data_IF_317661281568
#
_entry.id   IF_317661281568
#
_cell.length_a   1.000
_cell.length_b   1.000
_cell.length_c   1.000
_cell.angle_alpha   90.00
_cell.angle_beta   90.00
_cell.angle_gamma   90.00
#
_symmetry.space_group_name_H-M   'P 1'
#
loop_
_entity.id
_entity.type
_entity.pdbx_description
1 polymer ?
#
# COMPACT_ATOMS: atom_id res chain seq x y z
N UNK A 1 -16.67 15.83 9.40
CA UNK A 1 -15.86 14.33 10.80
C UNK A 1 -15.34 13.85 10.18
N UNK A 2 -14.31 12.93 11.30
CA UNK A 2 -13.84 12.33 11.22
C UNK A 2 -14.66 11.06 10.76
N UNK A 3 -14.11 10.01 9.82
CA UNK A 3 -14.74 8.77 9.09
C UNK A 3 -14.01 8.11 9.88
N UNK A 4 -14.92 6.93 11.23
CA UNK A 4 -14.20 5.92 10.81
C UNK A 4 -14.17 4.34 9.39
N UNK A 5 -13.28 4.55 9.20
CA UNK A 5 -12.96 3.27 8.84
C UNK A 5 -12.83 1.80 9.45
N UNK A 6 -13.01 0.79 8.57
CA UNK A 6 -12.74 -0.42 8.91
C UNK A 6 -11.20 -0.64 8.14
N UNK A 7 -11.09 -1.65 8.67
CA UNK A 7 -9.70 -2.69 7.75
C UNK A 7 -10.41 -2.59 6.34
N UNK A 8 -9.70 -2.39 5.12
CA UNK A 8 -10.21 -2.83 3.60
C UNK A 8 -9.75 -4.07 3.50
N UNK A 9 -10.29 -4.75 2.96
CA UNK A 9 -10.19 -6.27 3.16
C UNK A 9 -11.17 -6.88 1.44
N UNK A 10 -10.86 -7.29 0.69
CA UNK A 10 -11.78 -7.95 -0.51
C UNK A 10 -12.34 -6.61 -1.29
N UNK A 11 -11.85 -5.58 -1.19
CA UNK A 11 -13.03 -4.47 -2.38
C UNK A 11 -13.65 -3.90 -1.20
N UNK A 12 -13.74 -4.01 0.45
CA UNK A 12 -14.90 -3.20 1.36
C UNK A 12 -14.09 -2.98 2.22
N UNK A 13 -14.85 -2.33 3.33
CA UNK A 13 -14.41 -1.36 4.38
C UNK A 13 -15.72 -2.13 5.56
N UNK A 14 -14.37 -3.17 6.30
CA UNK A 14 -15.25 -3.80 7.31
C UNK A 14 -14.59 -3.88 8.68
N UNK A 15 -15.17 -3.85 10.07
CA UNK A 15 -14.87 -3.92 11.46
C UNK A 15 -13.81 -4.59 11.15
N UNK A 16 -13.39 -4.63 12.56
CA UNK A 16 -12.40 -5.89 13.09
C UNK A 16 -13.10 -6.94 13.42
N UNK A 17 -12.17 -8.05 13.13
CA UNK A 17 -13.57 -9.25 13.51
C UNK A 17 -13.37 -9.59 14.95
N UNK A 18 -12.90 -8.46 15.71
CA UNK A 18 -13.56 -8.65 17.51
C UNK A 18 -14.10 -7.35 17.74
N UNK A 19 -14.43 -6.40 17.10
CA UNK A 19 -15.10 -4.87 17.10
C UNK A 19 -13.45 -3.71 17.70
N UNK A 20 -12.46 -4.33 17.71
CA UNK A 20 -11.72 -3.70 18.63
C UNK A 20 -11.10 -2.36 17.68
N UNK A 21 -10.98 -1.22 18.29
CA UNK A 21 -10.84 0.07 17.80
C UNK A 21 -9.85 0.80 18.94
N UNK A 22 -8.91 1.47 18.41
CA UNK A 22 -8.03 2.48 19.04
C UNK A 22 -8.53 4.19 19.02
N UNK A 23 -8.60 4.75 19.73
CA UNK A 23 -8.21 6.27 19.45
C UNK A 23 -7.32 6.66 18.65
N UNK A 24 -7.74 7.88 17.81
CA UNK A 24 -6.84 8.71 16.72
C UNK A 24 -6.77 10.16 17.27
N UNK A 25 -5.56 10.86 17.33
CA UNK A 25 -5.97 11.99 18.36
C UNK A 25 -5.47 12.99 16.87
N UNK A 26 -5.69 14.67 17.15
CA UNK A 26 -4.71 15.81 16.28
C UNK A 26 -3.61 16.15 17.93
N UNK A 27 -2.63 16.09 16.59
CA UNK A 27 -1.86 16.29 17.30
C UNK A 27 -1.55 17.87 17.87
N UNK A 28 -2.32 18.81 17.43
CA UNK A 28 -2.57 20.51 17.59
C UNK A 28 -2.95 20.69 18.86
N UNK A 29 -3.92 20.31 19.25
CA UNK A 29 -5.03 20.44 19.72
C UNK A 29 -5.55 19.30 21.04
N UNK A 30 -4.90 17.90 20.79
CA UNK A 30 -4.88 16.63 21.62
C UNK A 30 -6.17 16.17 21.28
N UNK A 31 -7.25 16.62 21.00
CA UNK A 31 -8.93 16.39 20.39
C UNK A 31 -8.92 14.94 19.73
N UNK A 32 -9.46 14.23 20.05
CA UNK A 32 -10.15 12.77 19.93
C UNK A 32 -10.60 13.38 18.38
N UNK A 33 -10.04 12.67 17.04
CA UNK A 33 -10.44 12.53 15.99
C UNK A 33 -11.73 11.62 15.66
N UNK A 34 -11.48 10.78 16.37
CA UNK A 34 -12.24 9.40 16.31
C UNK A 34 -11.70 8.08 16.38
N UNK A 35 -12.07 7.08 15.59
CA UNK A 35 -11.63 5.60 16.36
C UNK A 35 -11.38 5.08 14.95
N UNK A 36 -10.34 4.50 14.60
CA UNK A 36 -10.06 3.47 13.45
C UNK A 36 -9.89 2.05 14.30
N UNK A 37 -10.17 1.16 13.59
CA UNK A 37 -10.32 0.11 13.58
C UNK A 37 -8.56 -1.02 14.19
N UNK A 38 -9.03 -2.23 15.01
CA UNK A 38 -7.95 -2.46 15.07
C UNK A 38 -7.66 -4.31 14.84
N UNK A 39 -6.87 -4.28 13.47
CA UNK A 39 -6.52 -5.69 12.75
C UNK A 39 -6.78 -6.32 13.98
N UNK A 40 -7.59 -7.79 14.15
CA UNK A 40 -6.76 -8.77 14.95
C UNK A 40 -6.04 -10.42 13.58
N UNK A 41 -5.20 -10.94 14.16
CA UNK A 41 -4.94 -12.23 13.26
C UNK A 41 -5.52 -12.71 12.53
N UNK A 42 -6.88 -12.66 12.44
CA UNK A 42 -8.11 -12.76 11.84
C UNK A 42 -7.67 -11.88 10.79
N UNK A 43 -8.32 -11.20 10.95
CA UNK A 43 -8.22 -10.12 10.22
C UNK A 43 -7.24 -9.77 9.28
N UNK A 44 -5.61 -9.95 9.65
CA UNK A 44 -4.41 -10.35 8.98
C UNK A 44 -4.69 -11.79 7.72
N UNK A 45 -4.86 -12.53 8.40
CA UNK A 45 -4.97 -13.78 7.76
C UNK A 45 -6.50 -13.77 6.39
N UNK A 46 -7.61 -12.89 6.37
CA UNK A 46 -8.27 -12.56 5.34
C UNK A 46 -7.75 -11.75 4.32
N UNK A 47 -6.93 -10.76 5.15
CA UNK A 47 -6.24 -9.68 3.95
C UNK A 47 -5.29 -10.59 3.36
N UNK A 48 -4.51 -11.50 3.23
CA UNK A 48 -3.35 -12.68 2.70
C UNK A 48 -3.90 -13.28 2.19
N UNK A 49 -5.38 -13.93 2.01
CA UNK A 49 -6.12 -14.52 1.66
C UNK A 49 -6.43 -13.86 0.51
N UNK A 50 -7.17 -12.39 0.69
CA UNK A 50 -7.45 -11.88 -0.66
C UNK A 50 -6.55 -11.47 -1.44
N UNK A 51 -5.40 -10.99 -0.97
CA UNK A 51 -4.33 -10.33 -1.70
C UNK A 51 -3.73 -11.60 -2.43
N UNK A 52 -3.79 -12.31 -2.15
CA UNK A 52 -3.31 -13.84 -3.26
C UNK A 52 -4.89 -14.28 -4.12
N UNK A 53 -5.86 -14.03 -3.65
CA UNK A 53 -6.77 -14.01 -4.95
C UNK A 53 -6.72 -12.80 -5.43
N UNK A 54 -6.52 -11.75 -5.50
CA UNK A 54 -6.01 -10.56 -5.92
C UNK A 54 -5.10 -9.99 -6.78
N UNK A 55 -3.86 -11.22 -6.33
CA UNK A 55 -2.81 -11.31 -6.93
C UNK A 55 -3.19 -11.99 -8.17
N UNK A 56 -4.05 -13.34 -8.43
CA UNK A 56 -4.18 -13.90 -9.82
C UNK A 56 -5.12 -13.15 -10.53
N UNK A 57 -6.07 -12.15 -10.10
CA UNK A 57 -6.15 -11.20 -11.56
C UNK A 57 -5.67 -10.36 -11.68
N UNK A 58 -4.77 -9.59 -10.90
CA UNK A 58 -4.22 -8.51 -11.25
C UNK A 58 -3.07 -8.61 -12.29
N UNK A 59 -2.11 -9.61 -12.00
CA UNK A 59 -0.88 -10.50 -12.70
C UNK A 59 -1.46 -10.68 -14.29
N UNK A 60 -2.38 -10.93 -14.52
CA UNK A 60 -3.15 -11.48 -15.87
C UNK A 60 -3.72 -9.92 -16.53
N UNK A 61 -3.94 -9.49 -15.75
CA UNK A 61 -4.93 -7.84 -16.61
C UNK A 61 -3.53 -7.37 -17.28
N UNK A 62 -3.93 -7.18 -18.26
CA UNK A 62 -2.80 -5.99 -19.31
C UNK A 62 -2.22 -4.82 -19.27
N UNK A 63 -1.06 -4.71 -19.50
CA UNK A 63 -0.19 -3.67 -18.52
C UNK A 63 -0.76 -2.28 -19.09
N UNK A 64 -1.13 -1.98 -20.43
CA UNK A 64 -2.32 -0.62 -20.49
C UNK A 64 -3.59 -0.83 -20.11
N UNK A 65 -4.52 -1.74 -19.45
CA UNK A 65 -5.70 -1.55 -18.64
C UNK A 65 -5.15 -1.36 -17.05
N UNK A 66 -3.96 -1.76 -16.67
CA UNK A 66 -3.14 -1.71 -15.67
C UNK A 66 -2.70 0.00 -15.60
N UNK A 67 -2.29 0.31 -16.55
CA UNK A 67 -1.78 1.60 -16.53
C UNK A 67 -3.04 2.84 -16.32
N UNK A 68 -4.04 2.49 -17.33
CA UNK A 68 -5.16 2.97 -17.19
C UNK A 68 -6.10 3.31 -15.95
N UNK A 69 -6.03 2.41 -15.37
CA UNK A 69 -6.62 2.25 -13.72
C UNK A 69 -5.48 2.79 -12.67
N UNK A 70 -4.58 3.17 -12.74
CA UNK A 70 -3.31 3.72 -11.94
C UNK A 70 -3.47 5.12 -12.26
N UNK A 71 -3.77 5.85 -13.41
CA UNK A 71 -3.99 7.18 -13.74
C UNK A 71 -5.16 7.42 -13.32
N UNK A 72 -6.02 6.86 -13.27
CA UNK A 72 -6.91 7.54 -12.66
C UNK A 72 -7.23 7.21 -11.22
N UNK A 73 -6.46 6.55 -10.71
CA UNK A 73 -6.63 6.99 -9.35
C UNK A 73 -5.31 8.15 -8.91
N UNK A 74 -4.96 8.91 -9.95
CA UNK A 74 -4.11 10.15 -10.11
C UNK A 74 -4.89 11.29 -10.45
N UNK A 75 -6.33 11.05 -11.58
CA UNK A 75 -6.81 11.73 -11.60
C UNK A 75 -7.76 12.19 -10.19
N UNK A 76 -8.15 11.09 -9.85
CA UNK A 76 -8.88 11.19 -8.61
C UNK A 76 -8.87 11.66 -7.40
N UNK A 77 -7.09 11.32 -7.03
CA UNK A 77 -6.33 12.10 -6.05
C UNK A 77 -6.35 13.97 -6.80
N UNK A 78 -5.71 14.04 -7.30
CA UNK A 78 -6.11 15.70 -7.61
C UNK A 78 -7.45 16.74 -7.52
N UNK A 79 -8.72 15.70 -7.58
CA UNK A 79 -10.18 16.12 -7.59
C UNK A 79 -10.03 16.29 -6.43
N UNK A 80 -9.46 15.21 -5.65
CA UNK A 80 -10.67 15.29 -4.01
C UNK A 80 -9.29 15.89 -3.02
N UNK A 81 -8.15 16.52 -3.54
CA UNK A 81 -6.70 16.92 -3.33
C UNK A 81 -7.42 17.59 -1.74
N UNK A 82 -8.06 18.05 -1.83
CA UNK A 82 -8.29 19.16 -0.59
C UNK A 82 -8.74 18.15 0.39
N UNK A 83 -9.87 17.07 0.15
CA UNK A 83 -10.30 15.84 1.07
C UNK A 83 -9.21 15.34 1.53
N UNK A 84 -7.99 14.57 0.87
CA UNK A 84 -7.19 14.18 1.26
C UNK A 84 -5.99 15.13 2.13
N UNK A 85 -5.94 16.01 1.64
CA UNK A 85 -5.34 17.29 2.51
C UNK A 85 -5.81 17.70 3.93
N UNK A 86 -7.01 18.07 3.99
CA UNK A 86 -7.87 17.52 5.62
C UNK A 86 -7.24 16.69 6.65
N UNK A 87 -7.45 15.62 5.90
CA UNK A 87 -7.00 14.31 6.69
C UNK A 87 -5.32 14.40 7.45
N UNK A 88 -4.60 14.80 6.34
CA UNK A 88 -3.48 14.77 6.46
C UNK A 88 -2.98 15.94 7.47
N UNK A 89 -4.00 17.16 7.28
CA UNK A 89 -3.65 18.10 8.20
C UNK A 89 -4.29 17.80 9.98
N UNK A 90 -5.34 17.17 10.03
CA UNK A 90 -5.55 16.77 11.35
C UNK A 90 -4.80 15.38 12.19
N UNK A 91 -4.24 14.65 11.05
CA UNK A 91 -3.30 13.30 11.33
C UNK A 91 -1.97 14.08 12.21
N UNK A 92 -1.68 14.89 10.95
CA UNK A 92 -0.16 15.16 10.78
C UNK A 92 0.51 16.71 11.92
N UNK A 93 -1.19 17.42 12.06
CA UNK A 93 -0.61 18.73 12.14
C UNK A 93 0.24 19.57 11.23
N UNK A 94 0.31 19.26 10.03
CA UNK A 94 0.74 20.00 8.69
C UNK A 94 -0.50 21.21 8.54
N UNK A 95 0.64 22.27 7.93
CA UNK A 95 -0.68 23.53 7.22
C UNK A 95 -1.21 22.83 6.25
N UNK A 96 -2.49 23.31 6.19
CA UNK A 96 -3.35 22.78 5.34
C UNK A 96 -2.84 22.32 3.36
N UNK A 97 -2.12 23.83 3.54
CA UNK A 97 -1.34 24.04 2.33
C UNK A 97 -0.21 22.77 1.98
N UNK A 98 0.80 22.35 3.16
CA UNK A 98 1.36 21.39 2.71
C UNK A 98 0.79 20.06 2.56
N UNK A 99 -0.81 20.07 3.12
CA UNK A 99 -1.09 18.56 2.69
C UNK A 99 -1.37 18.95 1.56
N UNK A 100 -2.20 19.90 0.74
CA UNK A 100 -2.68 19.68 -0.28
C UNK A 100 -0.98 19.44 -1.36
N UNK A 101 0.20 19.56 -1.04
CA UNK A 101 1.01 19.65 -1.71
C UNK A 101 1.55 18.14 -1.98
N UNK A 102 1.21 17.31 -0.48
CA UNK A 102 1.41 16.25 -0.30
C UNK A 102 0.65 15.17 -1.14
N UNK A 103 -1.15 15.86 -1.32
CA UNK A 103 -2.13 14.95 -2.25
C UNK A 103 -1.46 15.26 -3.46
N UNK A 104 -0.86 15.98 -3.99
CA UNK A 104 -0.74 16.26 -5.35
C UNK A 104 0.68 15.56 -5.69
N UNK A 105 1.72 15.98 -4.79
CA UNK A 105 2.90 14.69 -4.88
C UNK A 105 2.68 13.40 -4.77
N UNK A 106 1.37 12.68 -4.37
CA UNK A 106 0.82 11.58 -4.14
C UNK A 106 0.36 11.47 -6.02
N UNK A 107 -0.52 12.30 -6.39
CA UNK A 107 -0.97 11.39 -7.37
C UNK A 107 0.32 11.59 -8.31
N UNK A 108 0.71 12.38 -8.27
CA UNK A 108 2.08 12.54 -9.46
C UNK A 108 3.08 11.24 -9.29
N UNK A 109 3.46 10.69 -8.26
CA UNK A 109 3.44 9.34 -8.31
C UNK A 109 2.89 7.92 -8.80
N UNK A 110 1.74 8.39 -8.89
CA UNK A 110 0.69 7.58 -9.19
C UNK A 110 1.02 7.38 -10.50
N UNK A 111 0.67 8.33 -11.23
CA UNK A 111 0.92 9.12 -12.70
C UNK A 111 2.03 8.45 -13.43
N UNK A 112 3.69 8.96 -12.69
CA UNK A 112 4.66 8.12 -12.91
C UNK A 112 4.34 6.66 -13.46
N UNK A 113 3.58 5.73 -12.16
CA UNK A 113 3.66 4.38 -12.21
C UNK A 113 2.56 4.02 -12.92
N UNK A 114 1.75 4.76 -14.37
CA UNK A 114 0.84 4.46 -14.87
C UNK A 114 1.89 4.37 -15.99
N UNK A 115 2.11 5.23 -16.42
CA UNK A 115 3.35 5.22 -17.48
C UNK A 115 4.34 4.21 -17.44
N UNK A 116 5.36 3.85 -16.08
CA UNK A 116 6.10 2.76 -16.09
C UNK A 116 5.64 1.52 -16.40
N UNK A 117 4.01 1.53 -16.17
CA UNK A 117 3.66 0.15 -16.32
C UNK A 117 3.37 -0.67 -17.76
N UNK A 118 3.72 0.49 -18.73
CA UNK A 118 3.82 -0.06 -20.18
C UNK A 118 5.31 -0.21 -20.77
N UNK A 119 6.27 0.14 -19.92
CA UNK A 119 7.51 0.30 -20.15
C UNK A 119 7.95 -1.21 -19.61
N UNK A 120 7.66 -1.90 -18.67
CA UNK A 120 8.08 -3.07 -18.26
C UNK A 120 8.61 -4.08 -19.49
N UNK A 121 9.84 -4.27 -19.96
CA UNK A 121 10.02 -4.67 -21.31
C UNK A 121 10.80 -6.07 -20.73
N UNK A 122 10.44 -6.98 -21.88
CA UNK A 122 11.40 -8.05 -21.64
C UNK A 122 12.36 -7.80 -22.70
N UNK A 123 13.60 -8.90 -22.73
CA UNK A 123 14.88 -8.44 -23.87
C UNK A 123 14.71 -10.36 -24.35
N UNK A 124 15.32 -10.00 -25.47
CA UNK A 124 15.94 -11.04 -26.14
C UNK A 124 17.60 -11.25 -26.22
N UNK A 125 18.19 -11.92 -25.87
CA UNK A 125 19.43 -12.36 -25.80
C UNK A 125 20.20 -13.22 -26.66
N UNK A 126 21.42 -12.55 -27.13
CA UNK A 126 22.19 -14.15 -27.62
C UNK A 126 22.62 -14.95 -27.04
N UNK A 127 22.14 -16.35 -27.58
CA UNK A 127 22.69 -17.57 -26.72
C UNK A 127 24.22 -18.16 -26.95
N UNK A 128 24.82 -18.67 -26.42
CA UNK A 128 26.52 -19.12 -26.87
C UNK A 128 26.00 -20.06 -28.08
N UNK A 129 24.76 -20.37 -28.38
CA UNK A 129 24.59 -22.07 -29.21
C UNK A 129 23.45 -21.46 -30.22
N UNK A 130 24.15 -21.80 -31.41
CA UNK A 130 23.67 -21.24 -32.73
C UNK A 130 21.33 -21.67 -32.85
N UNK A 131 21.45 -22.95 -32.10
CA UNK A 131 20.09 -23.68 -31.86
C UNK A 131 19.15 -22.90 -30.84
N UNK A 132 20.02 -22.27 -29.75
CA UNK A 132 18.77 -21.46 -28.59
C UNK A 132 18.94 -20.00 -28.63
N UNK A 133 17.69 -19.61 -28.32
CA UNK A 133 17.43 -18.44 -28.02
C UNK A 133 16.74 -18.03 -26.89
N UNK A 134 17.64 -17.05 -26.35
CA UNK A 134 17.12 -16.98 -24.41
C UNK A 134 16.45 -15.32 -24.43
N UNK A 135 14.77 -15.77 -24.15
CA UNK A 135 14.04 -14.34 -23.88
C UNK A 135 14.23 -14.24 -22.29
N UNK A 136 14.34 -13.24 -21.70
CA UNK A 136 13.81 -12.32 -20.68
C UNK A 136 12.81 -11.84 -20.23
N UNK A 137 11.94 -12.78 -19.52
CA UNK A 137 10.60 -11.75 -18.99
C UNK A 137 10.47 -11.57 -17.45
N UNK A 138 9.94 -10.28 -17.20
CA UNK A 138 9.44 -9.92 -16.17
C UNK A 138 7.92 -9.83 -15.54
N UNK A 139 8.12 -10.67 -13.95
CA UNK A 139 6.91 -10.88 -13.86
C UNK A 139 6.70 -10.52 -12.76
N UNK A 140 5.65 -10.30 -11.78
CA UNK A 140 5.01 -9.94 -10.15
C UNK A 140 5.88 -10.71 -9.39
N UNK A 141 6.59 -10.27 -8.55
CA UNK A 141 7.16 -10.88 -7.41
C UNK A 141 6.46 -11.77 -6.53
N UNK A 142 4.78 -11.33 -6.40
CA UNK A 142 3.63 -12.06 -5.51
C UNK A 142 2.69 -10.61 -4.76
N UNK A 143 2.75 -11.14 -3.74
CA UNK A 143 2.01 -10.30 -2.82
C UNK A 143 3.34 -9.49 -2.13
N UNK A 144 2.80 -8.17 -1.89
CA UNK A 144 3.81 -6.57 -1.62
C UNK A 144 3.15 -6.70 0.26
N UNK A 145 3.78 -6.31 1.21
CA UNK A 145 3.59 -6.00 2.47
C UNK A 145 4.05 -4.63 2.08
N UNK A 146 2.99 -3.78 2.31
CA UNK A 146 3.43 -2.25 1.82
C UNK A 146 3.64 -1.35 3.87
N UNK A 147 4.47 -1.26 4.23
CA UNK A 147 4.88 -0.64 5.92
C UNK A 147 5.25 1.06 5.61
N UNK A 148 4.10 1.87 6.26
CA UNK A 148 4.51 3.17 5.92
C UNK A 148 4.03 3.63 7.40
N UNK A 149 5.47 5.15 7.58
CA UNK A 149 5.34 5.51 8.77
C UNK A 149 4.60 6.94 8.46
N UNK A 150 4.10 7.93 10.05
CA UNK A 150 3.19 8.78 9.86
C UNK A 150 3.85 10.09 9.38
N UNK A 151 4.91 10.49 8.94
CA UNK A 151 5.32 11.70 8.56
C UNK A 151 4.66 12.23 7.29
N UNK A 152 4.86 11.36 6.48
CA UNK A 152 4.34 11.58 5.21
C UNK A 152 3.48 10.08 4.51
N UNK A 153 2.15 10.49 5.00
CA UNK A 153 1.18 9.32 5.08
C UNK A 153 0.81 8.63 3.47
N UNK A 154 0.22 9.48 3.08
CA UNK A 154 0.04 9.62 1.89
C UNK A 154 1.09 9.43 0.81
N UNK A 155 2.51 10.04 0.31
CA UNK A 155 3.34 9.93 -0.53
C UNK A 155 3.77 8.44 -0.22
N UNK A 156 4.24 8.34 1.15
CA UNK A 156 5.33 7.13 1.38
C UNK A 156 3.93 5.69 1.08
N UNK A 157 2.86 5.41 1.13
CA UNK A 157 1.66 4.81 0.68
C UNK A 157 1.29 4.51 -0.39
N UNK A 158 1.29 5.87 -1.31
CA UNK A 158 1.30 6.15 -3.11
C UNK A 158 2.73 5.35 -3.68
N UNK A 159 3.90 5.75 -3.07
CA UNK A 159 5.15 4.98 -3.41
C UNK A 159 4.87 3.73 -3.69
N UNK A 160 4.72 3.03 -2.55
CA UNK A 160 4.62 1.02 -2.52
C UNK A 160 3.24 1.05 -3.05
N UNK A 161 2.10 1.46 -3.11
CA UNK A 161 0.71 0.95 -3.46
C UNK A 161 0.93 0.73 -5.14
N UNK A 162 1.11 2.29 -6.17
CA UNK A 162 1.23 2.48 -7.13
C UNK A 162 2.79 1.60 -7.99
N UNK A 163 3.89 1.52 -7.16
CA UNK A 163 4.89 0.48 -7.82
C UNK A 163 4.51 -0.69 -7.75
N UNK A 164 3.64 -1.10 -6.81
CA UNK A 164 3.09 -2.87 -6.42
C UNK A 164 2.32 -2.86 -7.71
N UNK A 165 1.35 -1.90 -8.16
CA UNK A 165 0.24 -2.42 -8.78
C UNK A 165 0.62 -2.03 -10.10
N UNK A 166 1.80 -1.15 -10.93
CA UNK A 166 2.38 -0.75 -11.75
C UNK A 166 3.07 -2.40 -12.16
N UNK A 167 3.83 -3.35 -11.28
CA UNK A 167 4.49 -4.43 -11.20
C UNK A 167 3.18 -5.14 -11.61
N UNK A 168 1.96 -5.54 -11.11
CA UNK A 168 1.20 -6.58 -11.73
C UNK A 168 0.80 -7.37 -9.88
N UNK A 169 1.64 -6.70 -8.46
CA UNK A 169 1.45 -7.57 -7.92
C UNK A 169 0.18 -6.83 -7.31
N UNK A 170 -0.23 -7.63 -6.01
CA UNK A 170 -1.22 -7.43 -4.79
C UNK A 170 -0.39 -6.54 -3.79
N UNK A 171 -1.02 -6.18 -3.20
CA UNK A 171 -0.56 -5.43 -1.95
C UNK A 171 -1.18 -5.27 -0.67
N UNK A 172 -0.79 -5.35 0.78
CA UNK A 172 -1.85 -5.10 1.93
C UNK A 172 -0.71 -3.92 2.32
N UNK A 173 -1.07 -2.93 2.62
CA UNK A 173 -0.99 -1.59 3.10
C UNK A 173 -1.15 -1.41 4.63
N UNK A 174 -0.21 -1.45 5.26
CA UNK A 174 -0.20 -1.01 7.19
C UNK A 174 0.13 0.34 7.33
N UNK A 175 -1.15 1.38 7.86
CA UNK A 175 -0.24 2.92 7.55
C UNK A 175 0.25 2.72 9.38
N UNK A 176 0.78 3.70 9.60
CA UNK A 176 1.18 4.50 10.92
C UNK A 176 -0.43 4.22 11.73
N UNK A 177 -0.54 3.77 13.01
CA UNK A 177 -1.64 3.78 13.70
C UNK A 177 -1.90 5.70 14.34
N UNK A 178 -0.95 6.34 14.02
CA UNK A 178 -1.06 7.84 14.26
C UNK A 178 -1.87 8.34 13.15
N UNK A 179 -1.31 8.02 11.83
CA UNK A 179 -2.03 8.38 10.77
C UNK A 179 -2.70 7.31 9.82
N UNK A 180 -3.79 7.30 10.31
CA UNK A 180 -4.39 5.99 9.38
C UNK A 180 -5.51 6.54 8.37
N UNK A 181 -6.10 7.65 8.92
CA UNK A 181 -7.22 7.89 7.88
C UNK A 181 -6.65 8.77 6.46
N UNK A 182 -5.76 9.30 6.76
CA UNK A 182 -4.87 9.91 5.55
C UNK A 182 -5.17 8.87 4.49
N UNK A 183 -4.67 7.60 5.01
CA UNK A 183 -3.99 6.21 3.66
C UNK A 183 -5.41 5.59 3.59
N UNK A 184 -6.38 5.83 4.69
CA UNK A 184 -7.34 5.08 4.55
C UNK A 184 -8.29 5.97 2.87
N UNK A 185 -8.40 6.84 3.06
CA UNK A 185 -8.72 7.79 2.12
C UNK A 185 -8.37 7.85 0.86
N UNK A 186 -6.80 7.43 1.02
CA UNK A 186 -6.03 6.86 -0.56
C UNK A 186 -6.60 5.90 -0.84
N UNK A 187 -6.64 4.64 -0.04
CA UNK A 187 -7.01 3.00 -0.33
C UNK A 187 -8.61 3.74 -0.78
N UNK A 188 -9.30 4.41 -0.32
CA UNK A 188 -10.75 4.43 -0.91
C UNK A 188 -10.84 5.18 -2.40
N UNK A 189 -10.22 6.17 -2.54
CA UNK A 189 -10.20 6.44 -4.00
C UNK A 189 -8.95 5.15 -4.92
N UNK A 190 -8.52 4.50 -3.87
CA UNK A 190 -7.70 3.38 -4.63
C UNK A 190 -9.17 2.55 -5.75
N UNK A 191 -10.04 2.22 -4.78
CA UNK A 191 -11.61 1.42 -4.91
C UNK A 191 -12.25 2.39 -5.74
N UNK A 192 -12.36 3.71 -5.48
CA UNK A 192 -13.30 4.15 -7.06
C UNK A 192 -13.16 4.24 -8.12
N UNK A 193 -11.76 4.39 -8.45
CA UNK A 193 -10.82 3.85 -9.24
C UNK A 193 -11.05 2.52 -10.21
N UNK A 194 -11.55 1.69 -9.55
CA UNK A 194 -12.14 0.13 -10.07
C UNK A 194 -10.84 -0.63 -9.77
N UNK A 195 -10.23 -0.61 -8.83
CA UNK A 195 -9.06 -1.52 -8.77
C UNK A 195 -9.89 -2.87 -8.45
N UNK A 196 -9.64 -4.00 -9.20
CA UNK A 196 -10.21 -5.02 -8.64
C UNK A 196 -10.03 -5.45 -7.24
N UNK A 197 -11.41 -5.78 -6.37
CA UNK A 197 -11.26 -6.84 -5.15
C UNK A 197 -10.17 -7.49 -4.53
N UNK A 198 -9.30 -7.42 -3.70
CA UNK A 198 -7.87 -8.05 -3.19
C UNK A 198 -6.73 -7.58 -3.94
N UNK A 199 -7.10 -6.78 -4.41
CA UNK A 199 -5.73 -6.83 -5.14
C UNK A 199 -4.47 -5.60 -4.31
N UNK A 200 -5.75 -4.68 -3.94
CA UNK A 200 -5.51 -3.70 -2.46
C UNK A 200 -5.80 -4.07 -1.52
N UNK A 201 -5.48 -4.24 -0.16
CA UNK A 201 -5.94 -4.59 0.98
C UNK A 201 -5.16 -3.10 2.40
N UNK A 202 -6.07 -3.10 2.89
CA UNK A 202 -5.35 -1.85 4.46
C UNK A 202 -5.54 -2.84 5.62
N UNK A 203 -4.57 -2.73 6.58
CA UNK A 203 -5.13 -3.49 7.79
C UNK A 203 -4.15 -1.64 8.63
N UNK A 204 -5.09 -2.16 9.85
CA UNK A 204 -4.50 -0.71 10.55
C UNK A 204 -4.98 -1.49 12.26
N UNK A 205 -3.61 -1.06 12.96
CA UNK A 205 -3.62 -1.47 14.00
C UNK A 205 -2.32 -2.12 15.03
N UNK A 206 -2.08 -2.62 15.66
CA UNK A 206 -0.50 -2.84 16.32
C UNK A 206 0.51 -3.36 14.69
N UNK A 207 1.58 -2.15 14.75
CA UNK A 207 2.51 -2.48 14.14
C UNK A 207 3.24 -3.99 14.35
N UNK A 208 3.63 -4.07 15.34
CA UNK A 208 4.26 -5.24 15.84
C UNK A 208 3.50 -6.60 15.59
N UNK A 209 2.26 -6.91 15.45
CA UNK A 209 1.50 -8.52 15.86
C UNK A 209 1.18 -8.52 14.05
N UNK A 210 0.79 -6.87 13.99
CA UNK A 210 0.59 -7.56 12.18
C UNK A 210 1.38 -7.65 11.37
N UNK A 211 3.01 -6.71 11.27
CA UNK A 211 3.92 -6.96 10.62
C UNK A 211 4.63 -8.62 10.52
N UNK A 212 4.59 -9.09 11.99
CA UNK A 212 5.04 -10.42 12.27
C UNK A 212 4.17 -10.93 11.57
N UNK A 213 2.79 -11.01 11.77
CA UNK A 213 2.31 -11.79 11.39
C UNK A 213 2.40 -11.78 9.46
N UNK A 214 2.14 -10.92 8.85
CA UNK A 214 2.74 -10.63 7.25
C UNK A 214 4.09 -11.22 6.89
N UNK A 215 4.65 -11.40 7.57
CA UNK A 215 6.27 -11.46 7.55
C UNK A 215 6.61 -13.39 7.45
N UNK A 216 5.73 -13.48 8.57
CA UNK A 216 5.46 -15.20 9.06
C UNK A 216 5.01 -15.81 7.68
N UNK A 217 3.77 -14.94 6.76
CA UNK A 217 3.14 -16.08 5.95
C UNK A 217 4.29 -15.93 4.70
N UNK A 218 4.07 -17.53 4.08
CA UNK A 218 3.86 -17.84 2.50
C UNK A 218 3.44 -16.83 1.48
N UNK A 219 2.68 -16.41 1.56
CA UNK A 219 2.30 -15.48 1.05
C UNK A 219 2.45 -14.20 0.08
N UNK A 220 3.54 -13.72 1.12
CA UNK A 220 3.91 -12.43 1.30
C UNK A 220 5.48 -12.83 0.61
N UNK A 221 5.80 -11.79 -1.07
CA UNK A 221 6.60 -12.51 -1.67
C UNK A 221 7.55 -10.73 -1.15
N UNK A 222 7.09 -10.48 -1.06
CA UNK A 222 8.46 -8.69 -0.66
C UNK A 222 7.65 -7.46 0.21
N UNK A 223 8.65 -7.54 1.20
CA UNK A 223 8.29 -5.99 2.20
C UNK A 223 8.68 -4.85 1.62
N UNK A 224 8.22 -3.92 1.69
CA UNK A 224 8.81 -2.68 1.15
C UNK A 224 8.24 -1.31 2.60
N UNK A 225 9.18 -1.06 3.41
CA UNK A 225 9.24 -0.47 4.50
C UNK A 225 9.94 1.02 4.58
N UNK A 226 8.90 1.73 5.13
CA UNK A 226 9.65 3.23 4.92
C UNK A 226 9.77 3.35 6.93
N UNK A 227 10.50 3.48 7.63
CA UNK A 227 10.71 3.77 8.99
C UNK A 227 12.37 3.78 9.44
N UNK A 228 12.21 3.59 11.29
CA UNK A 228 13.74 3.72 11.35
C UNK A 228 14.84 2.67 11.38
N UNK A 229 15.70 2.84 11.45
CA UNK A 229 16.73 2.17 11.11
C UNK A 229 16.19 0.78 12.24
N UNK A 230 15.88 1.29 13.62
CA UNK A 230 16.04 0.20 14.34
C UNK A 230 14.58 -1.03 14.10
N UNK A 231 13.42 -0.23 13.69
CA UNK A 231 12.60 -1.05 12.90
C UNK A 231 13.09 -1.86 11.96
N UNK A 232 13.79 -1.45 10.80
CA UNK A 232 14.48 -1.71 9.62
C UNK A 232 15.39 -3.24 10.02
N UNK A 233 16.41 -3.43 10.92
CA UNK A 233 16.17 -4.24 11.28
C UNK A 233 16.10 -5.72 12.28
N UNK A 234 14.64 -5.55 12.59
CA UNK A 234 13.51 -6.24 13.12
C UNK A 234 13.19 -6.99 11.81
N UNK A 235 12.64 -6.00 10.83
CA UNK A 235 12.09 -6.56 9.63
C UNK A 235 12.82 -7.38 8.98
N UNK A 236 14.21 -6.86 8.96
CA UNK A 236 15.01 -7.79 7.80
C UNK A 236 15.13 -9.17 8.74
N UNK A 237 15.65 -9.34 10.08
CA UNK A 237 15.79 -10.43 10.54
C UNK A 237 14.63 -11.62 10.39
N UNK A 238 13.13 -10.87 10.75
CA UNK A 238 12.21 -11.78 10.02
C UNK A 238 12.00 -12.24 8.92
N UNK A 239 12.32 -11.03 8.00
CA UNK A 239 12.32 -11.49 6.30
C UNK A 239 13.08 -12.49 6.01
N UNK A 240 14.14 -12.64 7.02
CA UNK A 240 15.36 -13.51 6.61
C UNK A 240 14.28 -15.20 6.60
N UNK A 241 14.30 -15.17 7.59
CA UNK A 241 13.21 -16.69 7.92
C UNK A 241 12.77 -17.49 6.62
N UNK A 242 12.12 -16.28 5.49
CA UNK A 242 11.26 -16.76 4.28
C UNK A 242 12.08 -16.63 3.05
N UNK A 243 13.21 -15.77 3.58
CA UNK A 243 14.38 -15.21 2.26
C UNK A 243 13.15 -14.44 1.54
N UNK A 244 12.58 -13.49 1.89
CA UNK A 244 11.48 -12.24 1.32
C UNK A 244 12.17 -11.37 0.76
N UNK A 245 11.74 -10.60 -0.40
CA UNK A 245 12.50 -9.77 -1.22
C UNK A 245 12.20 -8.18 0.13
N UNK A 246 13.36 -7.59 0.40
CA UNK A 246 12.70 -6.50 1.36
C UNK A 246 13.66 -5.00 0.72
N UNK A 247 12.69 -3.77 0.48
CA UNK A 247 13.28 -2.46 -0.09
C UNK A 247 12.83 -1.73 1.01
N UNK A 248 13.99 -1.06 1.29
CA UNK A 248 14.20 -0.16 3.05
C UNK A 248 14.16 1.25 2.41
N UNK A 249 13.81 2.16 2.69
CA UNK A 249 14.09 3.79 3.21
C UNK A 249 13.81 3.86 4.52
N UNK A 250 15.42 4.03 5.47
CA UNK A 250 15.37 3.97 6.47
C UNK A 250 16.01 5.38 6.72
N UNK A 251 16.14 5.95 8.46
CA UNK A 251 16.36 7.11 9.09
C UNK A 251 17.38 6.88 10.00
#
# INVERSE_FOLDING_TARGET
>A
MYQNFGQFIDGKWTPSSDGGVYEVVNPSNEEILGNASKATNRDVEQALHSAKKGLEIWKKTPAWERSAKIRKIADLIRDKKDIVANWIALEVGKPFAQGQGEAIASADIFEWNAEETKRIYGQIVESRFADTRIQIKYEPVGVVAALTPWNFPTILAARKISTALAAGCSVICKPDMVTPGSVMQLVDIVREAGIPAGVVNLLSGDPASISSQLLSSDIVKKISITGSTRVGKIILKQAAEKVQRVTMELS
#
